data_IF_148568442573
#
_entry.id   IF_148568442573
#
_cell.length_a   1.000
_cell.length_b   1.000
_cell.length_c   1.000
_cell.angle_alpha   90.00
_cell.angle_beta   90.00
_cell.angle_gamma   90.00
#
_symmetry.space_group_name_H-M   'P 1'
#
loop_
_entity.id
_entity.type
_entity.pdbx_description
1 polymer ?
#
# COMPACT_ATOMS: atom_id res chain seq x y z
N UNK A 1 10.49 3.22 -4.83
CA UNK A 1 9.15 3.53 -5.82
C UNK A 1 8.97 2.72 -6.87
N UNK A 2 7.40 2.18 -7.34
CA UNK A 2 7.10 1.75 -8.37
C UNK A 2 6.86 2.05 -9.64
N UNK A 3 6.34 3.54 -9.49
CA UNK A 3 6.51 4.27 -10.46
C UNK A 3 5.92 5.94 -9.94
N UNK A 4 5.41 7.08 -10.44
CA UNK A 4 4.64 7.86 -10.83
C UNK A 4 4.26 8.46 -11.87
N UNK A 5 3.36 9.58 -11.42
CA UNK A 5 2.08 10.08 -12.56
C UNK A 5 2.00 11.70 -12.04
N UNK A 6 2.95 12.23 -12.25
CA UNK A 6 2.82 13.44 -12.38
C UNK A 6 1.70 14.61 -11.35
N UNK A 7 1.21 14.89 -10.35
CA UNK A 7 -0.02 15.22 -9.85
C UNK A 7 -1.56 14.48 -9.88
N UNK A 8 -0.87 12.85 -9.82
CA UNK A 8 -1.64 11.85 -10.45
C UNK A 8 -2.10 10.80 -9.99
N UNK A 9 -0.45 9.74 -9.54
CA UNK A 9 -0.24 8.93 -8.91
C UNK A 9 1.12 8.51 -8.51
N UNK A 10 0.90 7.98 -6.91
CA UNK A 10 2.20 7.80 -6.90
C UNK A 10 2.21 6.38 -6.08
N UNK A 11 3.10 5.35 -6.66
CA UNK A 11 3.37 3.67 -6.65
C UNK A 11 4.62 3.62 -5.97
N UNK A 12 4.15 2.59 -4.45
CA UNK A 12 5.44 1.66 -4.16
C UNK A 12 5.19 0.85 -3.70
N UNK A 13 6.21 -0.25 -3.51
CA UNK A 13 6.14 -1.33 -3.92
C UNK A 13 7.14 -1.61 -2.46
N UNK A 14 6.77 -2.66 -1.62
CA UNK A 14 7.60 -3.60 -0.34
C UNK A 14 7.98 -4.90 -0.70
N UNK A 15 8.83 -5.84 -0.23
CA UNK A 15 9.05 -7.32 -0.47
C UNK A 15 9.17 -7.63 1.14
N UNK A 16 8.72 -8.31 1.35
CA UNK A 16 8.85 -8.44 2.75
C UNK A 16 7.82 -9.93 3.56
N UNK A 17 8.14 -10.31 4.43
CA UNK A 17 7.64 -11.20 5.16
C UNK A 17 7.10 -10.59 7.25
N UNK A 18 6.14 -9.82 6.77
CA UNK A 18 5.33 -8.62 7.50
C UNK A 18 4.26 -9.71 7.98
N UNK A 19 4.46 -10.97 7.95
CA UNK A 19 3.22 -11.63 9.22
C UNK A 19 4.05 -12.55 9.94
N UNK A 20 5.40 -12.08 10.31
CA UNK A 20 6.13 -12.80 11.24
C UNK A 20 6.42 -11.50 12.30
N UNK A 21 6.73 -12.01 13.45
CA UNK A 21 7.16 -11.43 14.74
C UNK A 21 8.23 -10.49 14.45
N UNK A 22 9.46 -11.58 13.74
CA UNK A 22 10.67 -10.79 13.33
C UNK A 22 10.30 -10.30 11.60
N UNK A 23 9.98 -9.03 11.72
CA UNK A 23 9.55 -8.62 9.99
C UNK A 23 11.08 -8.35 9.04
N UNK A 24 10.86 -9.32 8.75
CA UNK A 24 11.93 -9.46 7.33
C UNK A 24 11.53 -8.91 6.23
N UNK A 25 12.72 -7.53 6.12
CA UNK A 25 12.28 -6.84 4.58
C UNK A 25 13.11 -7.47 3.61
N UNK A 26 12.96 -7.57 2.55
CA UNK A 26 13.89 -7.78 1.30
C UNK A 26 13.14 -6.39 0.08
N UNK A 27 14.83 -5.84 0.20
CA UNK A 27 14.95 -4.32 -0.16
C UNK A 27 15.34 -5.56 -2.20
N UNK A 28 14.05 -4.89 -2.83
CA UNK A 28 13.77 -5.92 -4.23
C UNK A 28 14.07 -4.77 -5.00
N UNK A 29 14.39 -4.46 -6.46
CA UNK A 29 14.66 -3.66 -7.43
C UNK A 29 13.16 -3.54 -7.99
N UNK A 30 12.66 -2.38 -8.06
CA UNK A 30 11.29 -1.81 -8.98
C UNK A 30 11.07 -2.66 -10.56
N UNK A 31 12.47 -2.88 -11.01
CA UNK A 31 12.26 -3.76 -12.45
C UNK A 31 11.87 -4.96 -12.19
N UNK A 32 12.15 -6.04 -10.64
CA UNK A 32 12.15 -6.96 -10.79
C UNK A 32 10.97 -7.50 -10.00
N UNK A 33 10.58 -6.56 -9.18
CA UNK A 33 9.34 -6.55 -8.07
C UNK A 33 8.26 -7.25 -8.59
N UNK A 34 7.88 -7.10 -10.15
CA UNK A 34 6.67 -7.82 -10.77
C UNK A 34 7.38 -9.14 -10.97
N UNK A 35 8.45 -9.97 -11.43
CA UNK A 35 8.82 -11.34 -11.16
C UNK A 35 9.13 -11.84 -10.68
N UNK A 36 9.32 -10.94 -9.24
CA UNK A 36 9.67 -11.48 -7.63
C UNK A 36 8.44 -12.89 -7.14
N UNK A 37 8.82 -14.03 -7.44
CA UNK A 37 8.23 -15.38 -7.30
C UNK A 37 8.78 -16.35 -6.36
N UNK A 38 9.59 -16.10 -5.59
CA UNK A 38 10.26 -16.43 -4.67
C UNK A 38 8.99 -17.62 -3.39
N UNK A 39 9.30 -18.60 -2.85
CA UNK A 39 8.28 -18.91 -2.13
C UNK A 39 8.43 -18.26 -0.76
N UNK A 40 7.25 -18.19 -0.04
CA UNK A 40 7.88 -17.96 1.82
C UNK A 40 7.59 -16.11 1.66
N UNK A 41 7.62 -15.31 0.75
CA UNK A 41 7.65 -14.20 0.52
C UNK A 41 6.03 -13.36 0.33
N UNK A 42 6.06 -11.85 0.73
CA UNK A 42 4.36 -11.48 0.59
C UNK A 42 5.17 -10.21 -0.17
N UNK A 43 4.84 -9.37 -1.07
CA UNK A 43 4.78 -8.56 -2.13
C UNK A 43 3.48 -7.76 -1.54
N UNK A 44 4.03 -6.47 -1.25
CA UNK A 44 3.07 -5.12 -1.32
C UNK A 44 2.91 -4.26 -1.66
N UNK A 45 2.32 -3.41 -2.71
CA UNK A 45 2.23 -2.38 -3.51
C UNK A 45 0.83 -1.60 -3.12
N UNK A 46 1.22 -0.30 -2.73
CA UNK A 46 0.51 0.69 -2.39
C UNK A 46 0.73 1.68 -3.08
N UNK A 47 -0.72 2.64 -3.52
CA UNK A 47 -0.36 3.34 -4.33
C UNK A 47 -1.28 4.75 -3.65
N UNK A 48 -1.03 6.08 -3.93
CA UNK A 48 -1.82 6.70 -3.49
C UNK A 48 -2.48 7.69 -5.25
N UNK A 49 -3.55 8.11 -5.49
CA UNK A 49 -4.22 8.34 -6.36
C UNK A 49 -4.91 9.82 -6.30
N UNK A 50 -4.89 10.51 -7.02
CA UNK A 50 -5.86 11.67 -7.07
C UNK A 50 -6.34 11.96 -8.41
N UNK A 51 -7.62 12.06 -8.14
CA UNK A 51 -8.59 12.36 -9.45
C UNK A 51 -9.27 13.64 -9.31
N UNK A 52 -9.87 14.06 -10.39
CA UNK A 52 -11.09 15.32 -10.35
C UNK A 52 -12.20 14.58 -10.12
N UNK A 53 -13.02 15.50 -9.11
CA UNK A 53 -14.40 14.94 -8.49
C UNK A 53 -15.74 15.81 -8.66
N UNK A 54 -15.52 16.29 -9.96
CA UNK A 54 -16.45 17.66 -10.14
C UNK A 54 -15.50 18.94 -9.52
N UNK A 55 -16.45 20.07 -10.18
CA UNK A 55 -15.78 21.58 -10.27
C UNK A 55 -15.45 21.79 -8.63
N UNK A 56 -13.95 21.99 -8.61
CA UNK A 56 -13.44 22.16 -7.09
C UNK A 56 -13.00 21.50 -6.62
N UNK A 57 -13.45 20.07 -6.28
CA UNK A 57 -12.84 18.80 -5.72
C UNK A 57 -12.26 17.68 -6.48
N UNK A 58 -11.53 17.11 -6.04
CA UNK A 58 -10.30 16.32 -5.68
C UNK A 58 -10.52 14.84 -5.10
N UNK A 59 -10.95 13.92 -5.68
CA UNK A 59 -11.19 12.87 -4.97
C UNK A 59 -9.51 12.10 -4.73
N UNK A 60 -8.73 12.01 -3.48
CA UNK A 60 -7.65 11.26 -3.32
C UNK A 60 -8.28 9.84 -2.46
N UNK A 61 -7.43 8.43 -3.42
CA UNK A 61 -7.46 7.31 -2.96
C UNK A 61 -6.48 6.41 -2.16
N UNK A 62 -5.97 5.90 -1.08
CA UNK A 62 -4.82 5.46 -1.27
C UNK A 62 -5.36 3.60 -1.29
N UNK A 63 -4.49 2.90 -2.32
CA UNK A 63 -4.76 1.62 -2.45
C UNK A 63 -3.89 1.03 -1.97
N UNK A 64 -4.16 -0.22 -1.58
CA UNK A 64 -2.89 -1.12 -1.02
C UNK A 64 -3.09 -2.53 -1.20
N UNK A 65 -2.47 -2.95 -2.54
CA UNK A 65 -2.56 -4.27 -2.28
C UNK A 65 -1.40 -5.25 -2.35
N UNK A 66 -1.70 -6.45 -1.29
CA UNK A 66 -1.06 -7.67 -1.09
C UNK A 66 -0.94 -8.54 -1.95
N UNK A 67 0.24 -9.46 -2.26
CA UNK A 67 0.28 -10.26 -3.26
C UNK A 67 1.13 -10.92 -1.91
N UNK A 68 0.70 -12.40 -2.01
CA UNK A 68 1.38 -13.42 -1.72
C UNK A 68 2.12 -14.60 -2.87
N UNK A 69 3.26 -14.95 -2.31
CA UNK A 69 3.78 -16.18 -3.55
C UNK A 69 3.35 -17.60 -3.53
N UNK A 70 2.81 -17.65 -2.34
CA UNK A 70 2.90 -19.60 -1.55
C UNK A 70 1.56 -19.32 -1.07
N UNK A 71 0.36 -20.11 -1.41
CA UNK A 71 -0.60 -20.96 -0.33
C UNK A 71 -0.50 -20.81 1.28
N UNK A 72 0.36 -20.99 1.76
CA UNK A 72 0.77 -21.28 3.18
C UNK A 72 0.83 -19.51 3.47
N UNK A 73 1.97 -18.31 3.03
CA UNK A 73 2.00 -17.48 3.13
C UNK A 73 1.10 -16.53 3.31
N UNK A 74 -0.37 -17.12 2.03
CA UNK A 74 -1.33 -16.56 2.11
C UNK A 74 -2.10 -17.27 3.21
N UNK A 75 -2.71 -18.14 3.55
CA UNK A 75 -3.18 -18.25 5.09
C UNK A 75 -2.63 -17.33 5.85
N UNK A 76 -1.43 -17.57 6.31
CA UNK A 76 -0.67 -16.65 7.08
C UNK A 76 -1.38 -15.39 7.00
N UNK A 77 -1.02 -15.06 6.23
CA UNK A 77 -1.32 -13.42 5.64
C UNK A 77 -2.79 -12.96 6.42
N UNK A 78 -3.29 -14.14 5.57
CA UNK A 78 -5.18 -13.59 5.80
C UNK A 78 -5.50 -13.40 7.24
N UNK A 79 -4.60 -14.93 7.90
CA UNK A 79 -5.35 -14.73 9.25
C UNK A 79 -4.65 -13.66 9.99
N UNK A 80 -3.50 -12.99 9.84
CA UNK A 80 -2.86 -11.47 10.59
C UNK A 80 -3.66 -10.60 10.18
N UNK A 81 -4.49 -10.40 8.54
CA UNK A 81 -4.79 -9.46 8.25
C UNK A 81 -6.23 -9.19 8.50
N UNK A 82 -6.35 -10.14 8.98
CA UNK A 82 -8.25 -10.13 9.49
C UNK A 82 -8.42 -9.68 11.24
N UNK A 83 -6.75 -9.61 11.86
CA UNK A 83 -6.89 -8.87 12.81
C UNK A 83 -6.29 -7.54 12.89
N UNK A 84 -5.50 -7.31 11.92
CA UNK A 84 -4.91 -5.95 11.85
C UNK A 84 -5.76 -4.88 10.93
N UNK A 85 -6.82 -5.42 10.45
CA UNK A 85 -7.23 -5.19 8.95
C UNK A 85 -8.35 -3.59 9.58
N UNK A 86 -8.85 -3.74 11.23
CA UNK A 86 -9.81 -1.87 11.22
C UNK A 86 -8.62 -1.02 11.95
N UNK A 87 -7.57 -1.43 12.58
CA UNK A 87 -6.72 -0.78 12.90
C UNK A 87 -5.87 -0.06 11.72
N UNK A 88 -5.24 -0.80 10.71
CA UNK A 88 -4.51 0.08 9.46
C UNK A 88 -5.22 0.52 8.55
N UNK A 89 -7.02 0.50 9.10
CA UNK A 89 -8.26 0.92 8.20
C UNK A 89 -8.23 2.45 8.68
N UNK A 90 -8.15 2.21 9.99
CA UNK A 90 -8.15 3.44 10.70
C UNK A 90 -6.66 4.46 10.98
N UNK A 91 -5.69 4.01 10.68
CA UNK A 91 -4.65 4.69 10.78
C UNK A 91 -4.74 5.16 9.45
N UNK A 92 -5.11 4.62 8.04
CA UNK A 92 -5.04 5.24 6.88
C UNK A 92 -6.19 6.33 6.51
N UNK A 93 -7.32 6.24 7.37
CA UNK A 93 -8.38 7.18 7.17
C UNK A 93 -7.84 8.25 8.14
N UNK A 94 -7.04 7.88 9.41
CA UNK A 94 -6.64 9.25 9.70
C UNK A 94 -5.53 10.16 9.06
N UNK A 95 -4.84 9.56 8.15
CA UNK A 95 -3.80 10.13 6.80
C UNK A 95 -4.56 10.68 5.98
N UNK A 96 -5.32 9.98 5.57
CA UNK A 96 -6.17 10.48 4.44
C UNK A 96 -7.20 12.00 4.75
N UNK A 97 -7.66 11.78 5.83
CA UNK A 97 -8.25 13.12 6.78
C UNK A 97 -7.22 14.32 7.13
N UNK A 98 -5.75 13.52 7.06
CA UNK A 98 -4.85 14.69 7.50
C UNK A 98 -4.18 15.67 6.22
N UNK A 99 -4.33 14.57 5.16
CA UNK A 99 -3.76 14.92 4.02
C UNK A 99 -4.89 15.94 3.55
N UNK A 100 -6.21 15.63 3.80
CA UNK A 100 -6.91 16.52 3.31
C UNK A 100 -7.36 18.20 4.16
N UNK A 101 -7.36 17.83 5.53
CA UNK A 101 -6.99 19.47 6.21
C UNK A 101 -6.12 19.85 5.69
N UNK A 102 -4.80 19.59 5.49
CA UNK A 102 -3.37 20.45 4.71
C UNK A 102 -3.52 21.12 3.45
N UNK A 103 -3.86 20.67 2.55
CA UNK A 103 -4.88 20.57 1.56
C UNK A 103 -5.59 21.96 1.46
N UNK A 104 -6.58 21.55 2.20
CA UNK A 104 -7.57 22.62 2.22
C UNK A 104 -7.19 24.18 3.28
N UNK A 105 -5.99 23.84 3.81
CA UNK A 105 -5.28 24.89 4.77
C UNK A 105 -4.47 25.48 3.91
N UNK A 106 -3.94 24.99 2.98
CA UNK A 106 -2.81 25.79 2.07
C UNK A 106 -3.51 25.93 0.51
N UNK A 107 -4.98 26.47 0.68
CA UNK A 107 -5.40 27.70 0.02
C UNK A 107 -6.09 29.01 0.35
#
# INVERSE_FOLDING_TARGET
MLGERDGAEIAFGAVGRFWQPVIEWRSVDPTTFRGFDEPGWGKIAANFSVRPYGPGATLLSYECRTATTDPRSRRRFARYWWLIRPFVAHILRATLRQIKANAEAAR
#
